data_IF_007371400870
#
_entry.id   IF_007371400870
#
_cell.length_a   1.000
_cell.length_b   1.000
_cell.length_c   1.000
_cell.angle_alpha   90.00
_cell.angle_beta   90.00
_cell.angle_gamma   90.00
#
_symmetry.space_group_name_H-M   'P 1'
#
loop_
_entity.id
_entity.type
_entity.pdbx_description
1 polymer ?
#
# COMPACT_ATOMS: atom_id res chain seq x y z
N UNK A 1 -11.34 43.06 7.14
CA UNK A 1 -12.05 41.31 7.43
C UNK A 1 -12.18 40.54 6.26
N UNK A 2 -12.53 40.68 5.41
CA UNK A 2 -12.21 40.36 4.06
C UNK A 2 -11.48 39.25 3.83
N UNK A 3 -10.38 40.29 3.54
CA UNK A 3 -9.04 39.15 3.40
C UNK A 3 -8.28 38.31 3.89
N UNK A 4 -8.97 38.33 5.42
CA UNK A 4 -8.21 37.56 6.53
C UNK A 4 -9.09 36.43 6.11
N UNK A 5 -10.65 36.47 5.76
CA UNK A 5 -11.47 34.94 5.82
C UNK A 5 -10.81 34.75 4.40
N UNK A 6 -10.46 35.06 3.44
CA UNK A 6 -10.25 34.70 2.08
C UNK A 6 -9.06 33.78 2.26
N UNK A 7 -8.04 34.47 3.15
CA UNK A 7 -6.83 33.40 3.29
C UNK A 7 -7.07 32.65 3.94
N UNK A 8 -7.62 32.56 5.14
CA UNK A 8 -7.97 31.15 6.62
C UNK A 8 -8.86 30.20 5.27
N UNK A 9 -9.88 30.70 4.49
CA UNK A 9 -10.24 29.94 3.75
C UNK A 9 -9.41 28.92 2.36
N UNK A 10 -9.12 29.77 2.14
CA UNK A 10 -7.47 29.65 1.05
C UNK A 10 -6.73 28.52 1.91
N UNK A 11 -6.37 28.35 3.08
CA UNK A 11 -5.07 28.05 4.32
C UNK A 11 -6.33 26.51 3.82
N UNK A 12 -7.34 26.73 4.65
CA UNK A 12 -7.85 25.63 4.67
C UNK A 12 -8.69 24.12 3.16
N UNK A 13 -8.76 25.13 2.42
CA UNK A 13 -8.83 24.35 1.12
C UNK A 13 -7.48 23.10 0.82
N UNK A 14 -6.17 24.05 0.97
CA UNK A 14 -4.99 23.81 0.48
C UNK A 14 -4.55 22.87 1.46
N UNK A 15 -5.34 22.76 3.07
CA UNK A 15 -4.82 21.42 4.15
C UNK A 15 -5.46 20.53 3.50
N UNK A 16 -6.38 20.38 3.46
CA UNK A 16 -7.44 19.49 3.18
C UNK A 16 -7.15 18.54 2.34
N UNK A 17 -6.57 19.21 1.20
CA UNK A 17 -6.21 18.97 -0.37
C UNK A 17 -4.75 18.04 -0.41
N UNK A 18 -3.82 18.72 0.88
CA UNK A 18 -2.65 17.80 0.89
C UNK A 18 -2.96 16.63 1.62
N UNK A 19 -4.12 16.92 2.73
CA UNK A 19 -3.92 16.17 3.88
C UNK A 19 -5.31 14.19 3.17
N UNK A 20 -5.92 14.65 2.23
CA UNK A 20 -6.56 13.74 1.21
C UNK A 20 -5.65 13.24 0.19
N UNK A 21 -4.37 13.82 -0.66
CA UNK A 21 -3.63 13.39 -1.50
C UNK A 21 -2.59 12.21 -0.26
N UNK A 22 -2.08 12.68 0.90
CA UNK A 22 -1.50 12.05 1.60
C UNK A 22 -2.18 10.93 2.22
N UNK A 23 -3.85 10.93 2.19
CA UNK A 23 -3.99 9.73 2.54
C UNK A 23 -4.51 8.47 1.41
N UNK A 24 -4.54 9.25 0.47
CA UNK A 24 -4.63 8.38 -0.96
C UNK A 24 -3.40 7.58 -0.67
N UNK A 25 -2.03 8.60 -0.92
CA UNK A 25 -0.78 7.76 -0.89
C UNK A 25 -0.32 7.07 0.06
N UNK A 26 -0.76 7.20 0.89
CA UNK A 26 -0.06 6.39 2.36
C UNK A 26 -0.91 5.17 2.80
N UNK A 27 -1.59 5.37 2.34
CA UNK A 27 -2.51 3.68 2.18
C UNK A 27 -2.14 3.19 1.20
N UNK A 28 -2.04 3.42 -0.26
CA UNK A 28 -1.55 2.65 -1.35
C UNK A 28 0.27 2.32 -1.14
N UNK A 29 0.66 2.71 -0.58
CA UNK A 29 2.20 2.51 -0.17
C UNK A 29 2.25 1.36 0.82
N UNK A 30 1.58 1.04 1.45
CA UNK A 30 1.37 0.41 3.02
C UNK A 30 0.99 -1.08 2.19
N UNK A 31 -0.63 -0.98 1.26
CA UNK A 31 -1.05 -1.87 0.44
C UNK A 31 0.17 -2.47 -0.28
N UNK A 32 1.01 -2.03 -0.90
CA UNK A 32 1.91 -2.29 -1.72
C UNK A 32 3.07 -3.38 -0.60
N UNK A 33 3.18 -2.62 0.46
CA UNK A 33 4.33 -3.23 1.16
C UNK A 33 3.87 -4.43 1.60
N UNK A 34 2.90 -4.35 2.53
CA UNK A 34 2.04 -5.89 2.62
C UNK A 34 2.08 -7.12 1.80
N UNK A 35 1.19 -6.52 0.39
CA UNK A 35 1.31 -7.34 -0.92
C UNK A 35 3.03 -7.83 -1.02
N UNK A 36 3.67 -6.95 -1.25
CA UNK A 36 5.20 -7.80 -1.61
C UNK A 36 5.88 -8.32 -0.20
N UNK A 37 5.06 -7.99 0.80
CA UNK A 37 5.75 -9.68 2.05
C UNK A 37 4.91 -10.84 0.91
N UNK A 38 3.71 -10.72 1.39
CA UNK A 38 2.54 -12.26 0.98
C UNK A 38 3.29 -12.47 -0.13
N UNK A 39 3.62 -11.98 -1.52
CA UNK A 39 4.53 -12.27 -2.29
C UNK A 39 5.97 -13.09 -2.09
N UNK A 40 7.03 -12.68 -1.34
CA UNK A 40 8.21 -13.21 -0.69
C UNK A 40 7.42 -14.14 0.10
N UNK A 41 6.57 -14.44 0.70
CA UNK A 41 6.23 -15.46 1.69
C UNK A 41 7.72 -16.10 2.88
N UNK A 42 7.66 -17.25 3.09
CA UNK A 42 8.77 -18.16 3.76
C UNK A 42 10.10 -17.88 3.30
N UNK A 43 10.50 -16.93 2.23
CA UNK A 43 11.54 -16.57 2.19
C UNK A 43 11.92 -15.24 2.23
N UNK A 44 10.76 -14.47 2.73
CA UNK A 44 11.53 -13.33 3.59
C UNK A 44 11.31 -13.62 5.50
N UNK A 45 10.99 -14.26 5.82
CA UNK A 45 11.14 -15.19 7.32
C UNK A 45 12.52 -15.76 7.06
N UNK A 46 13.50 -16.23 6.60
CA UNK A 46 14.62 -17.58 6.26
C UNK A 46 16.01 -16.22 6.13
N UNK A 47 15.81 -15.88 7.01
CA UNK A 47 17.58 -15.31 7.39
C UNK A 47 17.96 -13.76 7.90
N UNK A 48 16.61 -13.48 9.20
CA UNK A 48 17.64 -12.43 10.20
C UNK A 48 16.68 -12.51 10.86
N UNK A 49 17.60 -12.35 12.32
CA UNK A 49 16.97 -11.75 13.79
C UNK A 49 16.32 -10.51 13.65
N UNK A 50 15.35 -9.52 14.18
CA UNK A 50 15.17 -8.31 14.04
C UNK A 50 14.31 -7.52 13.08
N UNK A 51 13.72 -6.69 13.35
CA UNK A 51 12.45 -6.27 12.52
C UNK A 51 13.02 -5.28 11.34
N UNK A 52 14.28 -5.55 10.99
CA UNK A 52 14.85 -4.52 10.05
C UNK A 52 15.31 -6.63 8.59
N UNK A 53 14.61 -6.05 7.30
CA UNK A 53 14.68 -6.92 6.48
C UNK A 53 14.50 -8.17 6.34
N UNK A 54 12.72 -8.05 6.03
CA UNK A 54 12.20 -9.20 5.54
C UNK A 54 12.50 -8.97 3.83
N UNK A 55 13.35 -8.27 3.15
CA UNK A 55 13.80 -7.76 1.76
C UNK A 55 15.44 -8.36 1.43
N UNK A 56 16.30 -8.80 2.13
CA UNK A 56 17.69 -9.13 1.73
C UNK A 56 17.51 -10.30 0.92
N UNK A 57 16.90 -11.04 1.03
CA UNK A 57 16.33 -12.33 0.54
C UNK A 57 15.34 -12.87 -0.87
N UNK A 58 14.64 -12.03 -0.72
CA UNK A 58 13.33 -11.94 -2.23
C UNK A 58 13.06 -10.18 -2.69
N UNK A 59 13.77 -10.87 -3.88
CA UNK A 59 13.16 -9.31 -4.70
C UNK A 59 11.51 -9.37 -5.36
N UNK A 60 10.84 -9.11 -4.98
CA UNK A 60 9.32 -9.04 -5.51
C UNK A 60 9.49 -8.00 -6.63
N UNK A 61 9.58 -7.76 -7.98
CA UNK A 61 8.82 -6.85 -9.07
C UNK A 61 7.45 -6.87 -9.10
N UNK A 62 6.70 -5.69 -8.71
CA UNK A 62 5.45 -5.83 -9.44
C UNK A 62 5.49 -5.24 -10.71
N UNK A 63 5.00 -6.36 -11.43
CA UNK A 63 4.54 -6.38 -12.92
C UNK A 63 3.27 -6.03 -13.23
N UNK A 64 2.54 -6.05 -12.49
CA UNK A 64 1.16 -5.77 -12.69
C UNK A 64 0.50 -5.04 -11.69
N UNK A 65 -0.85 -4.16 -11.69
CA UNK A 65 -1.55 -3.51 -10.69
C UNK A 65 -2.91 -3.44 -11.38
N UNK A 66 -4.17 -3.93 -10.80
CA UNK A 66 -5.18 -3.94 -11.10
C UNK A 66 -6.02 -3.35 -9.61
N UNK A 67 -6.55 -2.39 -9.86
CA UNK A 67 -7.35 -1.29 -8.58
C UNK A 67 -8.78 -1.80 -9.15
N UNK A 68 -9.75 -2.16 -8.22
CA UNK A 68 -10.98 -2.53 -8.19
C UNK A 68 -11.64 -1.79 -6.92
N UNK A 69 -12.85 -1.11 -6.86
CA UNK A 69 -13.47 -0.56 -5.47
C UNK A 69 -13.26 -1.68 -4.37
N UNK A 70 -13.06 -2.88 -5.04
CA UNK A 70 -13.32 -4.22 -3.61
C UNK A 70 -12.13 -4.21 -3.40
N UNK A 71 -11.19 -4.11 -3.66
CA UNK A 71 -9.42 -4.36 -3.46
C UNK A 71 -8.57 -4.09 -4.84
N UNK A 72 -7.27 -4.61 -4.50
CA UNK A 72 -6.30 -4.59 -5.52
C UNK A 72 -5.72 -5.64 -5.40
N UNK A 73 -5.37 -5.87 -6.85
CA UNK A 73 -4.55 -7.25 -7.10
C UNK A 73 -3.44 -7.49 -7.67
N UNK A 74 -2.05 -7.43 -6.89
CA UNK A 74 -1.20 -7.03 -7.51
C UNK A 74 -0.32 -8.29 -7.74
N UNK A 75 0.43 -8.13 -9.42
CA UNK A 75 1.18 -9.57 -9.98
C UNK A 75 2.79 -9.01 -9.63
N UNK A 76 3.19 -9.90 -8.91
CA UNK A 76 4.77 -9.68 -8.76
C UNK A 76 5.48 -10.69 -9.18
N UNK A 77 6.92 -10.77 -9.65
CA UNK A 77 7.98 -11.58 -10.38
C UNK A 77 8.58 -11.78 -9.38
N UNK A 78 8.96 -12.89 -8.90
CA UNK A 78 9.86 -12.69 -7.76
C UNK A 78 11.08 -13.80 -8.93
N UNK A 79 12.60 -14.42 -7.91
CA UNK A 79 13.44 -14.77 -8.94
C UNK A 79 13.07 -16.54 -8.89
N UNK A 80 12.19 -16.62 -8.35
CA UNK A 80 11.35 -18.32 -8.46
C UNK A 80 10.27 -18.32 -8.94
N UNK A 81 9.24 -17.34 -9.22
CA UNK A 81 7.71 -17.68 -9.94
C UNK A 81 7.34 -16.59 -10.35
N UNK A 82 6.06 -16.15 -11.02
CA UNK A 82 5.14 -15.25 -11.03
C UNK A 82 4.28 -15.25 -10.25
N UNK A 83 3.56 -14.35 -9.01
CA UNK A 83 3.04 -14.73 -8.14
C UNK A 83 1.43 -13.52 -8.21
N UNK A 84 0.22 -13.78 -7.82
CA UNK A 84 -1.28 -12.69 -7.66
C UNK A 84 -0.79 -12.74 -6.10
N UNK A 85 -1.09 -11.39 -5.54
CA UNK A 85 -1.23 -11.56 -4.36
C UNK A 85 -2.63 -10.29 -4.17
N UNK A 86 -3.61 -10.86 -3.72
CA UNK A 86 -5.08 -10.11 -4.03
C UNK A 86 -5.08 -9.38 -2.12
N UNK A 87 -5.19 -8.20 -2.22
CA UNK A 87 -5.19 -7.41 -0.85
C UNK A 87 -6.95 -6.70 -0.60
N UNK A 88 -7.37 -6.97 -0.01
CA UNK A 88 -8.86 -6.05 0.54
C UNK A 88 -9.00 -5.92 1.37
N UNK A 89 -9.89 -4.53 2.05
CA UNK A 89 -10.33 -4.02 3.02
C UNK A 89 -10.85 -5.00 3.79
N UNK A 90 -10.25 -5.31 5.43
CA UNK A 90 -10.94 -6.08 6.46
C UNK A 90 -12.86 -5.66 6.17
N UNK A 91 -13.63 -4.27 6.11
CA UNK A 91 -14.84 -4.22 6.10
C UNK A 91 -15.38 -3.79 4.49
N UNK A 92 -14.55 -4.09 3.52
CA UNK A 92 -14.90 -3.73 2.50
C UNK A 92 -14.27 -2.34 1.72
N UNK A 93 -15.52 -1.49 2.40
CA UNK A 93 -14.84 0.36 2.58
C UNK A 93 -13.97 0.50 3.88
N UNK A 94 -13.91 0.16 4.83
CA UNK A 94 -13.33 0.25 5.94
C UNK A 94 -12.38 -0.71 6.91
N UNK A 95 -11.19 0.30 7.11
CA UNK A 95 -10.30 -1.33 8.28
C UNK A 95 -9.24 -1.41 7.27
N UNK A 96 -8.30 -1.82 7.96
CA UNK A 96 -6.88 -2.72 7.82
C UNK A 96 -7.10 -3.68 6.60
N UNK A 97 -6.29 -3.74 5.56
CA UNK A 97 -5.69 -4.15 4.23
C UNK A 97 -5.26 -5.38 4.60
N UNK A 98 -6.12 -6.73 4.09
CA UNK A 98 -5.64 -7.83 4.60
C UNK A 98 -5.35 -8.88 3.27
N UNK A 99 -4.29 -9.31 2.72
CA UNK A 99 -3.21 -9.44 1.65
C UNK A 99 -3.06 -11.05 1.54
N UNK A 100 -3.61 -11.59 0.49
CA UNK A 100 -3.27 -13.33 0.39
C UNK A 100 -2.69 -13.79 -1.46
N UNK A 101 -2.33 -14.47 -1.22
CA UNK A 101 -2.18 -15.01 -2.35
C UNK A 101 -3.18 -15.46 -3.22
N UNK A 102 -3.44 -15.29 -4.35
CA UNK A 102 -4.78 -15.47 -5.10
C UNK A 102 -4.70 -17.19 -6.15
#
# INVERSE_FOLDING_TARGET
MKRFGQLALFALCVAFSVSALYNVVSDNADVERRAALVACGEDGAAGAPEPRRASEGCRAQMTRLERTPFGQTFEFTTAKRVVDVRCERALVFAGEYSCKLR
#
